data_IF_526134742583
#
_entry.id   IF_526134742583
#
_cell.length_a   1.000
_cell.length_b   1.000
_cell.length_c   1.000
_cell.angle_alpha   90.00
_cell.angle_beta   90.00
_cell.angle_gamma   90.00
#
_symmetry.space_group_name_H-M   'P 1'
#
loop_
_entity.id
_entity.type
_entity.pdbx_description
1 polymer ?
#
# COMPACT_ATOMS: atom_id res chain seq x y z
N UNK A 1 16.43 12.26 3.94
CA UNK A 1 14.99 12.80 4.30
C UNK A 1 14.60 11.72 4.28
N UNK A 2 13.33 11.64 4.63
CA UNK A 2 12.49 10.27 5.04
C UNK A 2 11.27 10.29 4.20
N UNK A 3 11.14 9.09 3.90
CA UNK A 3 10.46 8.77 2.66
C UNK A 3 8.98 9.38 2.93
N UNK A 4 8.41 9.98 4.08
CA UNK A 4 7.22 10.48 4.53
C UNK A 4 7.69 12.43 4.00
N UNK A 5 8.53 12.38 3.83
CA UNK A 5 8.92 14.25 3.42
C UNK A 5 8.94 14.50 1.68
N UNK A 6 9.21 12.91 1.44
CA UNK A 6 9.23 13.14 0.02
C UNK A 6 7.90 13.13 -0.88
N UNK A 7 7.00 12.37 0.03
CA UNK A 7 5.33 12.40 -0.27
C UNK A 7 4.74 13.74 0.27
N UNK A 8 5.27 14.54 0.88
CA UNK A 8 4.18 15.52 1.63
C UNK A 8 3.17 16.25 0.72
N UNK A 9 3.65 16.10 -0.50
CA UNK A 9 2.35 17.31 -1.07
C UNK A 9 1.76 16.19 -1.90
N UNK A 10 1.57 14.89 -2.11
CA UNK A 10 0.61 13.58 -2.00
C UNK A 10 -0.31 13.54 -0.80
N UNK A 11 0.47 13.57 0.64
CA UNK A 11 -0.09 13.06 1.58
C UNK A 11 -1.20 14.61 1.81
N UNK A 12 -0.71 15.89 1.75
CA UNK A 12 -1.30 16.71 2.00
C UNK A 12 -2.63 16.89 0.54
N UNK A 13 -2.42 16.68 -0.27
CA UNK A 13 -3.74 16.26 -1.57
C UNK A 13 -4.77 14.88 -0.91
N UNK A 14 -4.03 14.05 -0.68
CA UNK A 14 -4.99 12.92 -0.65
C UNK A 14 -6.07 12.92 1.04
N UNK A 15 -5.07 13.80 2.04
CA UNK A 15 -5.64 14.47 3.50
C UNK A 15 -6.60 15.24 3.16
N UNK A 16 -6.59 15.78 2.20
CA UNK A 16 -7.75 17.06 1.79
C UNK A 16 -8.87 16.52 0.87
N UNK A 17 -8.83 15.70 0.10
CA UNK A 17 -9.90 14.91 -0.84
C UNK A 17 -10.28 14.16 0.43
N UNK A 18 -9.71 12.93 1.22
CA UNK A 18 -10.49 11.67 1.61
C UNK A 18 -10.75 11.86 2.85
N UNK A 19 -9.93 13.18 3.50
CA UNK A 19 -9.79 13.04 5.18
C UNK A 19 -8.35 12.50 5.41
N UNK A 20 -8.09 13.16 7.13
CA UNK A 20 -6.60 12.50 7.08
C UNK A 20 -6.69 11.07 7.12
N UNK A 21 -7.29 10.04 7.94
CA UNK A 21 -7.34 9.09 8.15
C UNK A 21 -7.05 7.99 6.61
N UNK A 22 -7.76 8.06 5.71
CA UNK A 22 -8.20 7.75 4.09
C UNK A 22 -6.55 8.64 4.01
N UNK A 23 -6.69 9.49 3.69
CA UNK A 23 -5.41 10.17 2.86
C UNK A 23 -4.07 9.34 3.33
N UNK A 24 -3.49 9.45 4.06
CA UNK A 24 -2.66 8.60 4.84
C UNK A 24 -2.65 7.32 4.33
N UNK A 25 -3.26 6.04 4.47
CA UNK A 25 -3.83 5.52 4.24
C UNK A 25 -3.68 5.03 2.53
N UNK A 26 -3.96 5.89 1.98
CA UNK A 26 -3.77 6.09 0.14
C UNK A 26 -2.48 6.28 0.23
N UNK A 27 -1.48 7.40 0.94
CA UNK A 27 -0.47 7.48 0.77
C UNK A 27 0.32 6.30 1.16
N UNK A 28 0.04 5.62 1.83
CA UNK A 28 0.68 4.31 2.91
C UNK A 28 0.61 3.14 1.08
N UNK A 29 -0.35 2.62 0.51
CA UNK A 29 -0.64 2.06 -0.05
C UNK A 29 0.28 2.44 -1.45
N UNK A 30 0.54 3.70 -1.61
CA UNK A 30 1.24 3.78 -3.12
C UNK A 30 2.96 3.56 -2.52
N UNK A 31 3.37 4.35 -1.42
CA UNK A 31 4.31 3.82 -0.92
C UNK A 31 4.71 1.97 -0.92
N UNK A 32 3.89 1.22 -0.24
CA UNK A 32 3.45 -0.40 -0.51
C UNK A 32 3.82 -0.78 -2.24
N UNK A 33 3.16 -0.16 -2.83
CA UNK A 33 3.09 -0.29 -3.82
C UNK A 33 4.93 -0.54 -4.81
N UNK A 34 5.09 1.09 -4.40
CA UNK A 34 6.57 1.07 -5.09
C UNK A 34 7.46 0.17 -5.24
N UNK A 35 7.33 0.02 -3.37
CA UNK A 35 8.37 -1.56 -2.42
C UNK A 35 8.00 -2.53 -3.34
N UNK A 36 6.77 -3.41 -3.75
CA UNK A 36 6.71 -4.33 -4.43
C UNK A 36 7.26 -4.69 -6.03
N UNK A 37 7.20 -2.73 -6.59
CA UNK A 37 7.64 -2.94 -8.54
C UNK A 37 9.32 -3.24 -7.93
N UNK A 38 9.77 -2.54 -6.89
CA UNK A 38 11.62 -2.62 -6.24
C UNK A 38 11.28 -4.08 -6.13
N UNK A 39 10.77 -4.85 -5.15
CA UNK A 39 10.74 -5.84 -4.85
C UNK A 39 10.75 -6.81 -6.13
N UNK A 40 9.99 -7.13 -6.89
CA UNK A 40 9.43 -7.42 -8.04
C UNK A 40 10.58 -8.05 -8.90
N UNK A 41 11.37 -6.40 -9.38
CA UNK A 41 12.79 -6.63 -10.31
C UNK A 41 13.52 -7.19 -9.65
N UNK A 42 13.67 -6.99 -8.46
CA UNK A 42 15.12 -7.44 -8.00
C UNK A 42 14.66 -9.04 -7.80
N UNK A 43 13.55 -9.89 -7.97
CA UNK A 43 13.82 -11.08 -7.85
C UNK A 43 13.57 -11.70 -9.35
N UNK A 44 13.77 -11.09 -10.53
CA UNK A 44 14.15 -11.40 -11.86
C UNK A 44 15.61 -11.79 -11.55
N UNK A 45 16.57 -10.81 -10.63
CA UNK A 45 17.81 -11.22 -10.59
C UNK A 45 18.38 -12.59 -9.80
N UNK A 46 17.52 -12.14 -8.53
CA UNK A 46 17.45 -12.88 -7.41
C UNK A 46 16.85 -14.25 -7.24
N UNK A 47 16.89 -15.47 -8.29
CA UNK A 47 16.13 -16.56 -8.46
C UNK A 47 16.22 -17.68 -7.58
N UNK A 48 15.39 -18.58 -7.24
CA UNK A 48 16.02 -20.03 -6.37
C UNK A 48 16.34 -20.72 -7.10
N UNK A 49 17.51 -21.11 -6.47
CA UNK A 49 18.90 -22.06 -6.58
C UNK A 49 17.83 -23.51 -7.01
N UNK A 50 17.14 -24.23 -6.16
CA UNK A 50 15.98 -25.26 -6.64
C UNK A 50 14.89 -24.90 -7.68
N UNK A 51 14.69 -23.79 -8.15
CA UNK A 51 13.95 -23.53 -9.14
C UNK A 51 14.17 -22.41 -9.92
N UNK A 52 14.90 -22.16 -11.08
CA UNK A 52 15.05 -20.66 -11.29
C UNK A 52 14.23 -19.91 -12.14
N UNK A 53 12.92 -20.59 -12.08
CA UNK A 53 11.40 -19.57 -12.98
C UNK A 53 10.87 -19.43 -11.94
N UNK A 54 11.57 -19.22 -10.42
CA UNK A 54 10.95 -18.55 -9.15
C UNK A 54 12.00 -17.52 -8.59
N UNK A 55 11.41 -16.58 -7.95
CA UNK A 55 12.28 -15.58 -6.89
C UNK A 55 12.91 -16.36 -5.97
N UNK A 56 13.81 -16.15 -5.12
CA UNK A 56 14.55 -16.45 -4.02
C UNK A 56 13.57 -16.60 -3.04
N UNK A 57 13.69 -17.54 -1.70
CA UNK A 57 12.50 -17.79 -0.97
C UNK A 57 11.85 -16.31 -0.08
N UNK A 58 13.07 -15.99 0.56
CA UNK A 58 13.07 -14.49 0.92
C UNK A 58 12.68 -13.46 0.29
N UNK A 59 12.48 -13.33 -1.28
CA UNK A 59 11.73 -12.19 -2.16
C UNK A 59 10.47 -12.79 -2.55
N UNK A 60 9.85 -13.71 -2.30
CA UNK A 60 8.89 -14.62 -2.66
C UNK A 60 7.92 -14.12 -1.37
N UNK A 61 8.35 -14.56 -0.03
CA UNK A 61 7.72 -14.30 1.39
C UNK A 61 8.14 -12.56 1.60
N UNK A 62 8.61 -11.85 1.21
CA UNK A 62 8.80 -10.30 1.49
C UNK A 62 7.32 -9.78 0.07
N UNK A 63 7.44 -9.98 -1.18
CA UNK A 63 6.15 -9.81 -1.66
C UNK A 63 5.12 -10.30 -1.26
N UNK A 64 4.82 -11.55 -0.80
CA UNK A 64 3.41 -12.06 -0.25
C UNK A 64 2.88 -10.78 0.92
N UNK A 65 4.05 -10.85 1.93
CA UNK A 65 3.91 -10.17 3.26
C UNK A 65 3.36 -8.77 2.50
N UNK A 66 3.75 -8.17 1.95
CA UNK A 66 3.65 -6.83 1.20
C UNK A 66 2.07 -6.86 0.46
N UNK A 67 1.96 -7.93 -0.17
CA UNK A 67 0.89 -7.78 -0.77
C UNK A 67 -0.69 -8.16 0.17
N UNK A 68 -0.17 -9.07 1.27
CA UNK A 68 -1.46 -8.56 2.11
C UNK A 68 -1.45 -7.63 3.10
N UNK A 69 -0.65 -6.86 3.76
CA UNK A 69 -0.52 -5.76 3.81
C UNK A 69 -1.46 -4.44 3.12
N UNK A 70 -1.44 -4.69 1.88
CA UNK A 70 -2.39 -3.68 1.00
C UNK A 70 -3.53 -4.23 0.87
N UNK A 71 -4.01 -5.20 0.74
CA UNK A 71 -5.26 -6.07 1.34
C UNK A 71 -5.75 -5.93 1.91
N UNK A 72 -5.37 -5.40 3.18
CA UNK A 72 -5.96 -5.38 4.97
C UNK A 72 -6.27 -3.93 4.62
N UNK A 73 -4.57 -2.72 4.04
CA UNK A 73 -5.06 -1.28 4.07
C UNK A 73 -6.17 -0.74 3.05
N UNK A 74 -6.41 -1.76 2.09
CA UNK A 74 -7.44 -1.65 1.34
C UNK A 74 -8.88 -1.55 2.01
N UNK A 75 -8.85 -2.92 2.74
CA UNK A 75 -9.96 -2.92 3.54
C UNK A 75 -10.80 -2.33 3.96
N UNK A 76 -9.51 -1.81 5.07
CA UNK A 76 -10.03 -0.96 6.02
C UNK A 76 -10.49 0.55 5.28
N UNK A 77 -9.44 1.11 4.40
CA UNK A 77 -9.83 2.49 3.18
C UNK A 77 -11.47 2.22 3.16
N UNK A 78 -11.99 1.36 2.68
CA UNK A 78 -13.49 0.59 2.19
C UNK A 78 -14.33 0.95 3.45
N UNK A 79 -13.99 0.39 4.88
CA UNK A 79 -14.74 0.38 5.52
C UNK A 79 -14.69 1.81 6.29
N UNK A 80 -14.05 2.81 6.52
CA UNK A 80 -13.70 4.02 6.31
C UNK A 80 -15.05 4.93 5.43
N UNK A 81 -14.58 4.61 4.18
CA UNK A 81 -15.10 4.98 3.57
C UNK A 81 -17.20 4.57 3.94
N UNK A 82 -17.76 3.73 4.12
CA UNK A 82 -18.93 3.45 4.00
C UNK A 82 -19.31 3.69 5.58
N UNK A 83 -18.63 3.79 6.54
CA UNK A 83 -19.01 4.65 7.67
C UNK A 83 -18.71 6.30 7.45
N UNK A 84 -18.18 6.79 6.57
CA UNK A 84 -18.26 8.44 6.50
C UNK A 84 -19.85 8.73 5.42
N UNK A 85 -19.83 7.43 4.70
CA UNK A 85 -21.07 7.62 3.92
C UNK A 85 -22.77 7.51 4.70
N UNK A 86 -22.68 6.67 5.72
CA UNK A 86 -23.79 6.22 6.60
C UNK A 86 -23.63 7.98 7.26
N UNK A 87 -22.64 7.91 7.83
CA UNK A 87 -22.50 8.93 9.14
C UNK A 87 -23.31 10.49 8.08
N UNK A 88 -23.32 10.57 6.73
CA UNK A 88 -23.66 11.72 6.12
C UNK A 88 -25.23 11.64 5.89
N UNK A 89 -25.50 10.37 5.50
CA UNK A 89 -26.97 10.20 4.66
C UNK A 89 -27.95 10.08 6.56
N UNK A 90 -27.28 9.48 7.59
CA UNK A 90 -28.03 10.17 8.71
C UNK A 90 -28.19 11.60 9.04
N UNK A 91 -27.27 12.91 8.86
CA UNK A 91 -27.48 14.21 8.65
C UNK A 91 -28.06 14.54 7.86
N UNK A 92 -28.48 14.06 7.01
CA UNK A 92 -29.56 14.60 5.96
C UNK A 92 -31.25 14.37 6.09
#
# INVERSE_FOLDING_TARGET
>A
MSSLHQRRDELEKYEFMMGAARGRLAVSLDMLTDALILIGQHGVYCTSQRNPSKPALDIETVLGEINGAKELIQSVMEELRREGDAAREAKS
#
